data_IF_253329563562
#
_entry.id   IF_253329563562
#
_cell.length_a   1.000
_cell.length_b   1.000
_cell.length_c   1.000
_cell.angle_alpha   90.00
_cell.angle_beta   90.00
_cell.angle_gamma   90.00
#
_symmetry.space_group_name_H-M   'P 1'
#
loop_
_entity.id
_entity.type
_entity.pdbx_description
1 polymer ?
#
# COMPACT_ATOMS: atom_id res chain seq x y z
N UNK A 1 -36.01 14.38 -6.79
CA UNK A 1 -34.76 13.89 -7.44
C UNK A 1 -33.14 14.16 -6.72
N UNK A 2 -33.12 13.95 -5.97
CA UNK A 2 -31.79 14.56 -4.80
C UNK A 2 -30.57 14.25 -5.35
N UNK A 3 -30.39 15.76 -5.11
CA UNK A 3 -28.93 16.12 -6.23
C UNK A 3 -27.97 15.97 -5.16
N UNK A 4 -26.97 15.23 -5.72
CA UNK A 4 -25.96 14.20 -4.98
C UNK A 4 -24.84 15.22 -4.67
N UNK A 5 -24.55 16.06 -3.71
CA UNK A 5 -23.65 16.93 -3.18
C UNK A 5 -22.70 16.35 -3.28
N UNK A 6 -21.68 15.93 -4.05
CA UNK A 6 -20.03 15.43 -3.90
C UNK A 6 -19.16 16.92 -3.42
N UNK A 7 -19.84 16.20 -2.19
CA UNK A 7 -18.30 17.04 -0.79
C UNK A 7 -16.90 16.32 -0.96
N UNK A 8 -16.24 16.47 -2.00
CA UNK A 8 -14.75 16.50 -2.15
C UNK A 8 -14.38 16.13 -0.90
N UNK A 9 -14.37 15.36 -0.36
CA UNK A 9 -14.28 15.20 1.45
C UNK A 9 -11.70 14.60 1.42
N UNK A 10 -11.71 14.62 0.26
CA UNK A 10 -9.89 14.45 -0.10
C UNK A 10 -9.34 14.76 -0.89
N UNK A 11 -8.47 15.27 -0.05
CA UNK A 11 -7.15 15.96 -0.74
C UNK A 11 -6.65 15.22 -1.75
N UNK A 12 -5.90 15.88 -2.98
CA UNK A 12 -5.53 15.40 -3.89
C UNK A 12 -4.20 14.02 -3.74
N UNK A 13 -3.90 13.25 -4.03
CA UNK A 13 -2.73 12.74 -3.86
C UNK A 13 -1.73 13.10 -3.94
N UNK A 14 -0.39 13.35 -3.29
CA UNK A 14 1.15 13.99 -3.54
C UNK A 14 1.32 13.75 -4.88
N UNK A 15 2.01 14.66 -5.06
CA UNK A 15 2.76 14.13 -6.54
C UNK A 15 4.01 13.84 -6.56
N UNK A 16 5.16 13.56 -5.73
CA UNK A 16 5.33 12.63 -4.87
C UNK A 16 5.18 11.00 -5.00
N UNK A 17 4.26 10.55 -4.85
CA UNK A 17 3.38 9.12 -4.72
C UNK A 17 3.94 8.26 -5.48
N UNK A 18 4.92 7.07 -5.40
CA UNK A 18 5.50 6.51 -6.36
C UNK A 18 3.95 5.51 -6.38
N UNK A 19 3.78 5.97 -8.11
CA UNK A 19 2.65 5.20 -8.70
C UNK A 19 2.90 4.76 -9.79
N UNK A 20 1.92 3.04 -9.74
CA UNK A 20 2.30 2.45 -10.98
C UNK A 20 2.81 3.18 -12.09
N UNK A 21 3.89 2.06 -13.26
CA UNK A 21 4.09 2.98 -14.66
C UNK A 21 5.26 3.81 -14.55
N UNK A 22 5.20 4.82 -13.62
CA UNK A 22 5.85 5.96 -12.87
C UNK A 22 7.13 5.66 -12.26
N UNK A 23 7.09 4.77 -11.50
CA UNK A 23 8.67 4.17 -10.58
C UNK A 23 8.80 3.11 -11.25
N UNK A 24 10.16 2.34 -11.29
CA UNK A 24 10.69 1.02 -11.20
C UNK A 24 10.22 0.15 -10.16
N UNK A 25 9.51 -1.15 -10.69
CA UNK A 25 8.49 -2.09 -10.04
C UNK A 25 9.96 -2.77 -8.95
N UNK A 26 11.16 -2.34 -9.42
CA UNK A 26 12.12 -3.42 -8.31
C UNK A 26 12.50 -2.31 -7.38
N UNK A 27 12.17 -0.99 -7.00
CA UNK A 27 12.52 -0.09 -5.91
C UNK A 27 11.13 -0.04 -5.22
N UNK A 28 10.23 0.33 -5.49
CA UNK A 28 8.75 -0.09 -5.01
C UNK A 28 7.83 -1.04 -4.77
N UNK A 29 7.25 -1.14 -3.64
CA UNK A 29 6.75 -2.47 -3.02
C UNK A 29 4.99 -1.59 -3.40
N UNK A 30 4.43 -1.84 -4.56
CA UNK A 30 3.17 -1.46 -4.65
C UNK A 30 2.14 -2.42 -4.07
N UNK A 31 1.39 -1.85 -2.85
CA UNK A 31 0.04 -2.31 -2.16
C UNK A 31 -0.90 -2.08 -1.90
N UNK A 32 -1.41 -0.83 -2.17
CA UNK A 32 -2.47 -0.24 -2.28
C UNK A 32 -2.97 0.63 -3.81
N UNK A 33 -4.52 0.72 -3.45
CA UNK A 33 -5.32 1.59 -4.46
C UNK A 33 -5.94 2.96 -3.53
N UNK A 34 -5.40 3.76 -3.83
CA UNK A 34 -6.28 5.27 -3.69
C UNK A 34 -7.58 5.19 -3.95
N UNK A 35 -8.29 5.55 -3.20
CA UNK A 35 -9.61 5.90 -2.63
C UNK A 35 -10.30 7.43 -3.62
N UNK A 36 -9.03 7.74 -3.84
CA UNK A 36 -9.40 9.29 -4.85
C UNK A 36 -10.36 9.22 -5.53
N UNK A 37 -11.59 10.24 -5.50
CA UNK A 37 -12.74 10.57 -6.41
C UNK A 37 -13.08 12.07 -6.53
N UNK A 38 -12.81 12.70 -7.39
CA UNK A 38 -12.82 13.81 -7.78
C UNK A 38 -14.12 14.42 -8.57
N UNK A 39 -14.84 15.52 -8.81
CA UNK A 39 -15.43 15.71 -9.34
C UNK A 39 -15.51 15.89 -11.00
N UNK A 40 -14.16 15.64 -11.46
CA UNK A 40 -13.76 15.58 -13.05
C UNK A 40 -13.36 14.26 -13.53
N UNK A 41 -12.36 13.86 -12.41
CA UNK A 41 -12.24 12.66 -13.07
C UNK A 41 -11.42 11.70 -11.45
N UNK A 42 -12.51 10.33 -11.54
CA UNK A 42 -12.09 9.04 -10.77
C UNK A 42 -10.96 8.67 -11.15
N UNK A 43 -9.57 8.91 -10.50
CA UNK A 43 -8.28 8.49 -10.58
C UNK A 43 -7.76 7.52 -9.51
N UNK A 44 -7.90 6.17 -9.86
CA UNK A 44 -7.96 5.15 -8.81
C UNK A 44 -6.37 4.80 -9.38
N UNK A 45 -5.29 5.41 -8.31
CA UNK A 45 -4.19 5.30 -8.51
C UNK A 45 -3.45 3.75 -7.76
N UNK A 46 -2.53 3.15 -8.45
CA UNK A 46 -2.20 1.98 -7.82
C UNK A 46 -1.03 2.79 -7.19
N UNK A 47 -0.80 2.54 -5.62
CA UNK A 47 0.16 3.36 -5.19
C UNK A 47 0.99 1.80 -4.32
N UNK A 48 2.76 2.76 -4.08
CA UNK A 48 3.49 1.98 -3.50
C UNK A 48 4.45 2.63 -2.50
N UNK A 49 5.11 1.74 -1.96
CA UNK A 49 6.27 2.53 -0.53
C UNK A 49 7.66 1.94 -1.38
N UNK A 50 8.54 3.31 -1.64
CA UNK A 50 10.12 2.84 -2.01
C UNK A 50 10.35 1.73 -1.10
N UNK A 51 11.31 1.10 -1.15
CA UNK A 51 11.96 -0.19 -0.29
C UNK A 51 13.08 0.01 0.29
N UNK A 52 13.42 1.43 0.15
CA UNK A 52 14.77 1.92 0.61
C UNK A 52 14.02 2.40 2.07
N UNK A 53 13.17 3.26 1.98
CA UNK A 53 11.95 3.99 2.88
C UNK A 53 11.83 2.67 3.84
N UNK A 54 11.06 1.72 3.28
CA UNK A 54 9.81 0.37 4.22
C UNK A 54 11.33 0.24 5.40
N UNK A 55 12.38 0.22 5.33
CA UNK A 55 13.40 -0.07 6.93
C UNK A 55 13.84 0.83 7.79
N UNK A 56 13.35 1.88 7.59
CA UNK A 56 13.26 3.32 8.45
C UNK A 56 11.72 3.76 9.55
N UNK A 57 11.10 3.23 7.80
CA UNK A 57 9.66 4.27 7.99
C UNK A 57 8.34 3.79 8.08
N UNK A 58 8.49 2.53 8.38
CA UNK A 58 7.26 1.55 8.37
C UNK A 58 6.77 1.06 9.44
N UNK A 59 5.56 1.36 10.49
CA UNK A 59 5.03 1.22 11.50
C UNK A 59 3.47 0.96 11.36
N UNK A 60 3.09 -0.37 11.39
CA UNK A 60 2.30 -0.93 11.60
C UNK A 60 1.23 -1.28 12.98
N UNK A 61 0.83 0.30 13.66
CA UNK A 61 -0.01 0.00 14.81
C UNK A 61 -1.47 -0.35 14.98
N UNK A 62 -2.27 -0.97 15.43
CA UNK A 62 -3.77 -0.70 15.43
C UNK A 62 -4.38 -1.86 16.39
N UNK A 63 -5.48 -2.51 16.70
CA UNK A 63 -6.72 -3.03 16.98
C UNK A 63 -6.62 -4.12 16.45
N UNK A 64 -6.94 -5.45 16.56
CA UNK A 64 -6.97 -6.77 15.92
C UNK A 64 -8.19 -6.57 15.02
N UNK A 65 -7.77 -7.43 14.46
CA UNK A 65 -9.00 -7.83 13.35
C UNK A 65 -9.20 -6.37 12.31
N UNK A 66 -8.05 -5.59 12.48
CA UNK A 66 -8.40 -4.37 11.34
C UNK A 66 -7.47 -4.46 9.73
N UNK A 67 -7.15 -5.86 9.83
CA UNK A 67 -6.14 -6.61 8.68
C UNK A 67 -4.89 -6.21 8.35
N UNK A 68 -4.24 -5.76 9.82
CA UNK A 68 -2.15 -5.47 9.54
C UNK A 68 -2.07 -7.20 9.09
N UNK A 69 -2.83 -8.01 9.10
CA UNK A 69 -1.80 -9.14 8.68
C UNK A 69 -2.00 -9.41 7.42
N UNK A 70 -3.10 -8.43 6.74
CA UNK A 70 -3.42 -8.84 5.00
C UNK A 70 -2.44 -7.60 4.48
N UNK A 71 -2.19 -6.50 5.31
CA UNK A 71 -1.67 -5.44 5.11
C UNK A 71 0.01 -5.87 4.84
N UNK A 72 0.30 -6.93 6.13
CA UNK A 72 1.57 -7.63 5.28
C UNK A 72 1.90 -8.43 4.89
N UNK A 73 0.95 -9.16 4.69
CA UNK A 73 1.10 -10.13 3.26
C UNK A 73 1.13 -9.79 1.58
N UNK A 74 0.40 -8.84 1.86
CA UNK A 74 0.48 -7.67 0.25
C UNK A 74 1.65 -7.32 0.18
N UNK A 75 2.49 -7.00 1.23
CA UNK A 75 4.05 -6.17 1.23
C UNK A 75 4.74 -7.67 0.84
N UNK A 76 5.03 -8.43 1.59
CA UNK A 76 5.50 -10.00 1.33
C UNK A 76 5.20 -10.75 -0.20
N UNK A 77 4.21 -10.62 -0.66
CA UNK A 77 3.96 -10.74 -1.73
C UNK A 77 4.41 -10.17 -3.43
N UNK A 78 4.54 -8.82 -2.72
CA UNK A 78 5.63 -7.90 -3.76
C UNK A 78 7.00 -8.83 -3.26
N UNK A 79 7.23 -8.48 -2.35
CA UNK A 79 9.12 -9.33 -2.08
C UNK A 79 9.44 -10.22 -2.80
N UNK A 80 8.16 -11.13 -2.61
CA UNK A 80 8.84 -12.67 -3.43
C UNK A 80 8.43 -12.61 -4.64
N UNK A 81 7.79 -11.65 -5.45
CA UNK A 81 7.48 -11.60 -6.97
C UNK A 81 8.84 -10.52 -7.43
N UNK A 82 9.46 -10.28 -6.67
CA UNK A 82 10.85 -9.54 -7.13
C UNK A 82 12.06 -10.31 -6.60
N UNK A 83 12.00 -11.54 -5.91
CA UNK A 83 12.99 -12.22 -5.68
C UNK A 83 13.44 -11.81 -4.58
N UNK A 84 12.92 -11.33 -3.08
CA UNK A 84 13.37 -10.78 -2.02
C UNK A 84 12.98 -11.23 -1.41
N UNK A 85 14.23 -11.99 -0.35
CA UNK A 85 14.07 -12.79 1.34
C UNK A 85 13.34 -11.62 2.05
N UNK A 86 11.83 -12.44 2.74
CA UNK A 86 11.17 -12.09 3.81
C UNK A 86 11.41 -13.48 5.05
N UNK A 87 11.28 -12.26 6.32
CA UNK A 87 11.35 -13.36 7.57
C UNK A 87 9.96 -12.85 8.26
N UNK A 88 9.06 -13.41 8.53
CA UNK A 88 7.39 -13.03 9.20
C UNK A 88 7.60 -13.78 10.87
N UNK A 89 7.95 -12.48 11.86
CA UNK A 89 7.98 -13.16 13.07
C UNK A 89 6.76 -13.29 13.73
N UNK A 90 5.69 -14.01 14.01
CA UNK A 90 4.78 -14.06 14.84
C UNK A 90 4.41 -14.94 16.18
N UNK A 91 4.01 -13.86 16.95
CA UNK A 91 3.99 -14.97 18.79
C UNK A 91 3.45 -16.20 18.29
N UNK A 92 2.95 -16.79 17.38
CA UNK A 92 2.40 -17.98 17.40
C UNK A 92 3.03 -18.98 16.48
N UNK A 93 3.99 -18.78 16.28
CA UNK A 93 4.62 -19.49 15.61
C UNK A 93 5.70 -19.13 14.23
N UNK A 94 6.86 -19.61 13.91
CA UNK A 94 7.78 -19.03 12.96
C UNK A 94 7.57 -19.83 11.51
N UNK A 95 7.09 -19.12 10.28
CA UNK A 95 7.31 -19.09 9.31
C UNK A 95 7.97 -18.70 8.01
N UNK A 96 8.95 -19.54 7.61
CA UNK A 96 9.96 -19.15 6.78
C UNK A 96 9.12 -19.35 5.54
N UNK A 97 9.33 -18.55 4.24
CA UNK A 97 8.82 -18.99 2.99
C UNK A 97 10.18 -18.60 1.68
N UNK A 98 10.80 -19.32 1.29
CA UNK A 98 12.17 -19.33 0.50
C UNK A 98 11.43 -19.15 -0.83
#
# INVERSE_FOLDING_TARGET
MAEKIYTIKFAPPPSELPIYRQADPREVSFFGRTNYESALEAKKFIFGLKREDRRRHLYIVGKSGVGKSKLLELLMRQDIAHGLSWILLRKTGWKTWC
#
